data_IF_091795122719
#
_entry.id   IF_091795122719
#
_cell.length_a   1.000
_cell.length_b   1.000
_cell.length_c   1.000
_cell.angle_alpha   90.00
_cell.angle_beta   90.00
_cell.angle_gamma   90.00
#
_symmetry.space_group_name_H-M   'P 1'
#
loop_
_entity.id
_entity.type
_entity.pdbx_description
1 polymer ?
#
# COMPACT_ATOMS: atom_id res chain seq x y z
N UNK A 1 -0.26 14.51 -16.80
CA UNK A 1 -0.64 13.53 -15.92
C UNK A 1 -2.05 13.06 -15.96
N UNK A 2 -2.13 11.80 -16.44
CA UNK A 2 -3.47 11.62 -17.14
C UNK A 2 -4.05 10.46 -16.57
N UNK A 3 -3.31 9.28 -15.68
CA UNK A 3 -3.20 8.02 -15.19
C UNK A 3 -4.41 8.32 -14.08
N UNK A 4 -5.39 7.41 -14.44
CA UNK A 4 -6.77 7.36 -13.54
C UNK A 4 -6.39 6.40 -12.03
N UNK A 5 -6.79 6.89 -10.59
CA UNK A 5 -6.60 6.21 -9.88
C UNK A 5 -7.20 4.56 -10.35
N UNK A 6 -6.95 3.48 -9.43
CA UNK A 6 -7.50 2.41 -9.51
C UNK A 6 -9.05 2.10 -9.47
N UNK A 7 -9.72 1.46 -9.89
CA UNK A 7 -11.17 1.49 -9.17
C UNK A 7 -11.05 1.34 -7.90
N UNK A 8 -12.25 2.00 -6.98
CA UNK A 8 -12.57 2.19 -5.87
C UNK A 8 -11.31 2.65 -4.30
N UNK A 9 -10.15 2.70 -5.13
CA UNK A 9 -8.79 2.83 -4.47
C UNK A 9 -8.93 3.61 -3.40
N UNK A 10 -9.65 5.09 -3.71
CA UNK A 10 -10.18 6.48 -2.44
C UNK A 10 -10.94 5.86 -1.72
N UNK A 11 -11.97 5.54 -2.20
CA UNK A 11 -13.14 5.08 -1.20
C UNK A 11 -12.62 4.29 -0.06
N UNK A 12 -11.86 3.04 -0.49
CA UNK A 12 -11.21 2.67 0.55
C UNK A 12 -10.44 2.77 1.35
N UNK A 13 -9.22 3.35 0.80
CA UNK A 13 -8.69 4.20 0.97
C UNK A 13 -9.01 5.27 2.61
N UNK A 14 -9.64 5.78 2.18
CA UNK A 14 -10.72 6.66 3.40
C UNK A 14 -10.79 5.73 4.22
N UNK A 15 -12.43 4.78 4.18
CA UNK A 15 -12.39 3.49 5.18
C UNK A 15 -11.07 2.76 5.67
N UNK A 16 -10.08 2.80 5.56
CA UNK A 16 -9.08 1.74 6.11
C UNK A 16 -8.44 2.76 6.34
N UNK A 17 -7.92 4.19 6.45
CA UNK A 17 -6.99 5.09 7.26
C UNK A 17 -8.23 5.74 8.01
N UNK A 18 -9.47 6.12 8.87
CA UNK A 18 -10.36 6.01 9.42
C UNK A 18 -10.00 4.73 10.46
N UNK A 19 -9.87 3.45 9.83
CA UNK A 19 -10.51 2.23 10.89
C UNK A 19 -8.75 2.25 11.33
N UNK A 20 -7.89 2.52 11.03
CA UNK A 20 -6.12 2.64 11.24
C UNK A 20 -6.15 3.78 12.40
N UNK A 21 -7.15 5.23 12.41
CA UNK A 21 -6.80 6.26 13.06
C UNK A 21 -5.87 7.16 12.77
N UNK A 22 -5.91 6.81 11.36
CA UNK A 22 -5.07 7.88 10.34
C UNK A 22 -3.78 7.11 10.52
N UNK A 23 -2.92 5.96 11.03
CA UNK A 23 -1.89 4.93 11.05
C UNK A 23 -2.03 4.58 9.65
N UNK A 24 -2.03 5.49 7.98
CA UNK A 24 -1.82 4.70 6.81
C UNK A 24 -0.42 5.62 6.58
N UNK A 25 0.27 4.22 5.37
CA UNK A 25 1.24 5.51 4.55
C UNK A 25 1.63 5.03 3.66
N UNK A 26 1.96 5.40 2.26
CA UNK A 26 2.38 5.41 1.02
C UNK A 26 3.88 5.18 1.13
N UNK A 27 4.18 4.16 0.62
CA UNK A 27 5.73 3.57 0.71
C UNK A 27 5.91 3.32 -0.80
N UNK A 28 7.10 3.84 -1.24
CA UNK A 28 6.82 4.00 -3.08
C UNK A 28 8.49 3.74 -3.47
N UNK A 29 8.68 2.67 -3.97
CA UNK A 29 10.11 2.51 -4.53
C UNK A 29 10.17 3.26 -6.14
N UNK A 30 11.05 4.15 -6.34
CA UNK A 30 11.34 4.97 -7.51
C UNK A 30 12.77 5.78 -7.31
N UNK A 31 12.60 6.16 -8.57
CA UNK A 31 14.26 6.96 -8.74
C UNK A 31 13.37 8.67 -8.86
N UNK A 32 14.54 9.54 -8.56
CA UNK A 32 14.11 10.67 -8.28
C UNK A 32 13.29 11.90 -9.28
N UNK A 33 12.97 11.38 -10.72
CA UNK A 33 12.33 11.76 -11.70
C UNK A 33 10.88 10.99 -11.12
N UNK A 34 10.75 9.96 -11.23
CA UNK A 34 9.51 9.54 -10.83
C UNK A 34 8.93 9.95 -9.44
N UNK A 35 9.64 10.08 -8.45
CA UNK A 35 9.19 10.79 -7.62
C UNK A 35 8.68 12.02 -7.49
N UNK A 36 9.18 13.02 -7.92
CA UNK A 36 8.81 14.01 -8.30
C UNK A 36 7.30 14.01 -9.09
N UNK A 37 7.32 12.95 -10.14
CA UNK A 37 5.95 12.91 -11.11
C UNK A 37 4.76 11.79 -9.89
N UNK A 38 5.37 11.48 -9.12
CA UNK A 38 4.51 10.55 -7.99
C UNK A 38 4.44 11.72 -7.51
N UNK A 39 4.82 12.61 -6.50
CA UNK A 39 4.38 13.83 -5.58
C UNK A 39 3.33 14.61 -6.79
N UNK A 40 3.77 15.06 -7.98
CA UNK A 40 2.54 15.76 -8.56
C UNK A 40 1.37 15.37 -8.99
N UNK A 41 1.41 14.12 -9.26
CA UNK A 41 0.25 12.89 -9.65
C UNK A 41 -0.67 12.94 -8.03
N UNK A 42 -0.34 12.49 -6.87
CA UNK A 42 -0.91 12.79 -5.79
C UNK A 42 -1.39 14.27 -5.37
N UNK A 43 -0.69 15.32 -5.53
CA UNK A 43 -0.98 16.12 -5.29
C UNK A 43 -2.26 16.67 -6.43
N UNK A 44 -2.46 16.45 -7.85
CA UNK A 44 -3.04 16.62 -8.56
C UNK A 44 -4.65 16.03 -8.59
N UNK A 45 -4.68 14.23 -8.03
CA UNK A 45 -5.44 13.66 -7.30
C UNK A 45 -6.61 14.29 -6.07
N UNK A 46 -5.78 15.48 -5.56
CA UNK A 46 -6.09 15.57 -3.82
C UNK A 46 -5.88 14.74 -3.37
N UNK A 47 -4.85 13.45 -3.34
CA UNK A 47 -4.84 12.03 -3.22
C UNK A 47 -5.21 12.17 -1.34
N UNK A 48 -4.37 13.13 -0.94
CA UNK A 48 -4.35 13.46 0.94
C UNK A 48 -5.54 13.62 1.33
N UNK A 49 -6.47 14.81 0.55
CA UNK A 49 -7.47 15.34 1.19
C UNK A 49 -8.71 13.92 1.44
N UNK A 50 -8.57 13.61 -0.22
CA UNK A 50 -9.87 12.34 -0.21
C UNK A 50 -9.50 11.27 0.18
N UNK A 51 -8.39 10.30 0.58
CA UNK A 51 -8.29 9.35 1.25
C UNK A 51 -7.75 9.66 2.85
N UNK A 52 -7.55 10.71 3.35
CA UNK A 52 -7.57 11.08 4.43
C UNK A 52 -6.17 10.42 5.36
N UNK A 53 -5.09 10.09 4.26
CA UNK A 53 -3.57 9.43 4.42
C UNK A 53 -2.55 10.94 4.86
N UNK A 54 -2.16 11.65 5.78
CA UNK A 54 -1.31 12.45 6.18
C UNK A 54 -0.32 12.84 4.87
N UNK A 55 -0.36 14.15 4.53
CA UNK A 55 1.23 14.49 3.21
C UNK A 55 2.18 14.32 3.89
N UNK A 56 2.63 13.85 4.95
CA UNK A 56 4.30 13.67 6.00
C UNK A 56 4.08 12.09 5.45
N UNK A 57 3.20 11.35 5.57
CA UNK A 57 3.12 9.78 5.74
C UNK A 57 3.12 9.45 4.22
N UNK A 58 4.48 10.20 3.60
CA UNK A 58 4.50 9.39 2.55
C UNK A 58 6.62 9.01 1.97
N UNK A 59 6.68 8.00 2.08
CA UNK A 59 8.27 6.98 2.11
C UNK A 59 8.36 6.54 0.26
N UNK A 60 9.73 7.46 0.12
CA UNK A 60 10.11 6.94 -0.94
C UNK A 60 11.40 6.04 -0.65
N UNK A 61 11.93 4.97 -1.06
CA UNK A 61 12.83 3.88 -1.59
C UNK A 61 13.55 3.78 -2.51
N UNK A 62 14.69 3.34 -2.57
CA UNK A 62 15.53 3.62 -4.03
C UNK A 62 15.72 1.50 -4.58
N UNK A 63 15.13 0.57 -3.56
CA UNK A 63 14.97 -0.47 -4.08
C UNK A 63 13.81 -1.21 -3.10
N UNK A 64 13.53 -2.33 -3.41
CA UNK A 64 11.94 -2.82 -3.16
C UNK A 64 12.42 -3.57 -1.71
N UNK A 65 13.14 -3.96 -1.45
CA UNK A 65 13.95 -4.66 -0.32
C UNK A 65 13.94 -3.62 0.79
N UNK A 66 14.01 -2.17 0.16
CA UNK A 66 14.58 -1.00 1.12
C UNK A 66 13.23 -0.70 1.97
N UNK A 67 11.54 -1.77 1.03
CA UNK A 67 10.44 -0.83 1.77
C UNK A 67 10.51 -1.37 3.16
N UNK A 68 10.90 -2.93 3.67
CA UNK A 68 11.52 -3.18 4.96
C UNK A 68 11.53 -2.95 6.06
N UNK A 69 12.42 -1.52 5.73
CA UNK A 69 13.12 -0.32 6.15
C UNK A 69 12.45 0.29 6.87
N UNK A 70 11.78 0.62 6.08
CA UNK A 70 10.34 1.98 6.41
C UNK A 70 9.13 1.04 7.11
N UNK A 71 8.97 -0.25 7.25
CA UNK A 71 7.91 -1.26 7.75
C UNK A 71 8.45 -1.55 8.76
N UNK A 72 9.88 -1.56 9.25
CA UNK A 72 10.49 -1.55 10.55
C UNK A 72 10.75 -0.54 11.43
N UNK A 73 10.62 0.43 10.84
CA UNK A 73 10.53 1.95 11.50
C UNK A 73 9.32 2.71 12.21
N UNK A 74 8.02 2.58 10.91
CA UNK A 74 7.38 2.90 11.38
C UNK A 74 5.87 2.17 12.24
N UNK A 75 6.36 0.52 12.37
CA UNK A 75 5.79 -0.50 12.74
C UNK A 75 4.59 -1.22 12.04
N UNK A 76 4.80 -0.76 10.75
CA UNK A 76 3.56 -1.62 9.63
C UNK A 76 3.15 -2.78 10.08
N UNK A 77 1.85 -3.11 10.27
CA UNK A 77 1.44 -4.29 10.25
C UNK A 77 0.42 -4.85 9.10
N UNK A 78 -0.01 -4.15 8.01
CA UNK A 78 -0.64 -4.64 7.13
C UNK A 78 -0.17 -4.30 5.90
N UNK A 79 0.57 -4.72 4.81
CA UNK A 79 1.31 -4.32 3.89
C UNK A 79 0.48 -4.65 2.58
N UNK A 80 0.09 -4.01 1.63
CA UNK A 80 -0.67 -3.75 0.31
C UNK A 80 0.20 -3.59 -0.93
N UNK A 81 1.05 -4.57 -1.64
CA UNK A 81 1.72 -3.96 -2.91
C UNK A 81 1.16 -5.09 -3.82
N UNK A 82 1.83 -4.78 -5.38
CA UNK A 82 1.41 -5.96 -6.53
C UNK A 82 2.47 -6.94 -6.73
N UNK A 83 3.66 -6.41 -6.01
CA UNK A 83 5.11 -7.55 -6.12
C UNK A 83 5.40 -8.51 -4.79
N UNK A 84 5.05 -9.77 -5.35
CA UNK A 84 5.79 -10.87 -4.47
C UNK A 84 7.30 -10.54 -4.11
N UNK A 85 7.98 -9.84 -4.71
CA UNK A 85 9.44 -9.31 -4.24
C UNK A 85 9.29 -8.64 -3.42
N UNK A 86 8.30 -7.58 -3.11
CA UNK A 86 7.71 -6.86 -1.94
C UNK A 86 7.39 -7.46 -0.74
N UNK A 87 7.19 -8.93 -1.01
CA UNK A 87 6.21 -9.36 0.50
C UNK A 87 7.60 -10.30 0.62
N UNK A 88 7.93 -10.84 -0.29
CA UNK A 88 9.46 -11.84 0.09
C UNK A 88 10.18 -10.94 1.34
N UNK A 89 10.36 -9.72 1.13
CA UNK A 89 11.75 -8.86 2.10
C UNK A 89 10.78 -8.83 3.15
N UNK A 90 9.28 -8.65 3.54
CA UNK A 90 8.78 -8.34 4.59
C UNK A 90 8.23 -9.60 4.65
N UNK A 91 8.22 -10.64 4.85
CA UNK A 91 8.29 -12.11 5.33
C UNK A 91 9.00 -12.01 6.69
N UNK A 92 7.95 -12.54 7.77
CA UNK A 92 8.23 -12.42 9.07
C UNK A 92 8.50 -10.76 9.85
N UNK A 93 8.63 -9.72 8.98
CA UNK A 93 8.35 -8.35 9.47
C UNK A 93 7.10 -8.20 9.57
N UNK A 94 6.26 -7.76 8.78
CA UNK A 94 4.90 -7.43 8.95
C UNK A 94 4.35 -8.79 8.58
N UNK A 95 2.97 -8.52 9.36
CA UNK A 95 1.82 -10.08 9.98
C UNK A 95 1.10 -10.40 8.61
N UNK A 96 0.62 -9.22 8.49
CA UNK A 96 -0.25 -9.16 7.41
C UNK A 96 0.37 -8.61 5.81
N UNK A 97 0.04 -9.14 4.72
CA UNK A 97 0.55 -9.47 3.75
C UNK A 97 -0.44 -9.62 2.67
N UNK A 98 -0.58 -8.93 1.61
CA UNK A 98 -1.73 -8.61 0.66
C UNK A 98 -0.85 -8.31 -0.47
N UNK A 99 -1.50 -9.14 -1.44
CA UNK A 99 -0.35 -9.22 -3.05
C UNK A 99 -1.77 -8.95 -3.58
N UNK A 100 -1.42 -7.56 -4.30
CA UNK A 100 -2.61 -6.88 -4.90
C UNK A 100 -2.69 -6.95 -6.40
N UNK A 101 -3.74 -7.35 -7.10
CA UNK A 101 -4.22 -6.98 -8.48
C UNK A 101 -3.73 -8.30 -9.28
N UNK A 102 -4.03 -8.58 -10.64
CA UNK A 102 -3.77 -9.85 -10.97
C UNK A 102 -2.55 -10.31 -10.76
N UNK A 103 -2.47 -11.82 -10.66
CA UNK A 103 -1.40 -12.35 -10.81
C UNK A 103 -1.97 -13.99 -11.81
N UNK A 104 -1.08 -14.22 -12.87
CA UNK A 104 -0.81 -15.65 -13.27
C UNK A 104 -0.01 -16.64 -12.64
N UNK A 105 1.09 -16.45 -11.94
CA UNK A 105 1.52 -17.29 -11.10
C UNK A 105 0.86 -17.87 -9.73
N UNK A 106 0.84 -19.14 -9.06
CA UNK A 106 0.63 -19.73 -8.35
C UNK A 106 1.02 -18.60 -6.96
N UNK A 107 0.01 -18.00 -6.16
CA UNK A 107 -0.05 -17.13 -5.45
C UNK A 107 0.57 -18.28 -3.77
N UNK A 108 1.56 -18.05 -3.07
CA UNK A 108 2.19 -18.36 -2.02
C UNK A 108 0.82 -18.43 -0.99
N UNK A 109 1.17 -19.47 0.21
CA UNK A 109 0.26 -19.67 1.15
C UNK A 109 0.14 -18.38 2.20
N UNK A 110 1.85 -17.87 2.38
CA UNK A 110 1.76 -16.86 3.15
C UNK A 110 1.42 -15.43 2.79
N UNK A 111 1.11 -15.52 1.75
CA UNK A 111 0.51 -13.67 1.67
C UNK A 111 -1.17 -14.41 0.52
N UNK A 112 -2.34 -13.12 1.08
CA UNK A 112 -3.27 -13.33 1.15
C UNK A 112 -3.41 -12.23 -0.33
N UNK A 113 -4.21 -13.17 -1.09
CA UNK A 113 -3.99 -12.57 -2.53
C UNK A 113 -5.75 -11.71 -2.87
N UNK A 114 -5.48 -10.50 -3.40
CA UNK A 114 -6.52 -9.76 -3.59
C UNK A 114 -6.59 -8.94 -4.53
N UNK A 115 -7.18 -9.12 -5.71
CA UNK A 115 -6.94 -9.19 -6.68
C UNK A 115 -7.87 -7.57 -7.13
N UNK A 116 -8.64 -6.95 -5.89
CA UNK A 116 -9.31 -5.37 -6.04
C UNK A 116 -9.52 -4.69 -4.78
N UNK A 117 -9.47 -3.45 -4.81
CA UNK A 117 -9.04 -2.77 -3.37
C UNK A 117 -10.66 -3.30 -2.70
N UNK A 118 -11.52 -3.51 -3.08
CA UNK A 118 -12.73 -4.19 -2.32
C UNK A 118 -12.15 -5.45 -2.08
N UNK A 119 -11.47 -6.61 -2.47
CA UNK A 119 -10.50 -7.29 -1.82
C UNK A 119 -9.78 -7.20 -0.98
N UNK A 120 -9.13 -5.77 -0.74
CA UNK A 120 -8.02 -5.27 0.23
C UNK A 120 -9.18 -5.17 1.34
N UNK A 121 -10.21 -4.39 0.85
CA UNK A 121 -11.41 -3.52 2.36
C UNK A 121 -11.91 -4.42 2.92
N UNK A 122 -12.24 -6.15 2.30
CA UNK A 122 -12.44 -6.89 2.98
C UNK A 122 -11.47 -8.08 3.76
N UNK A 123 -10.74 -8.11 3.25
CA UNK A 123 -9.36 -8.91 3.53
C UNK A 123 -8.63 -8.56 4.95
N UNK A 124 -8.35 -6.92 4.87
CA UNK A 124 -7.98 -5.94 6.09
C UNK A 124 -8.83 -6.10 6.94
N UNK A 125 -9.96 -5.54 6.58
CA UNK A 125 -11.37 -5.64 7.43
C UNK A 125 -11.61 -6.89 8.60
N UNK A 126 -11.39 -7.69 8.07
CA UNK A 126 -11.35 -9.40 8.45
C UNK A 126 -10.15 -9.11 10.10
N UNK A 127 -9.01 -8.90 8.90
CA UNK A 127 -7.88 -9.35 9.80
C UNK A 127 -7.54 -8.36 11.53
N UNK A 128 -8.51 -7.36 11.54
CA UNK A 128 -8.34 -6.38 12.55
C UNK A 128 -9.49 -6.82 13.31
N UNK A 129 -10.15 -7.77 13.04
CA UNK A 129 -11.45 -7.97 13.78
C UNK A 129 -11.48 -9.19 15.23
N UNK A 130 -9.89 -9.76 14.32
CA UNK A 130 -9.20 -10.99 15.09
C UNK A 130 -8.57 -10.15 16.53
#
# INVERSE_FOLDING_TARGET
MRTPPSPNAFEVLTRLVERFAGQAWVISKCGPRVEQRTRQWLDHHDFFTRTGIQRDHLRFCRERAHKAVHCAELGITHMIDDRLEVHHALRGLVPHLYLFGPHTAPVPDWVCHVPTWIAVETAVTAAVAE
#
